data_IF_028220612971
#
_entry.id   IF_028220612971
#
_cell.length_a   1.000
_cell.length_b   1.000
_cell.length_c   1.000
_cell.angle_alpha   90.00
_cell.angle_beta   90.00
_cell.angle_gamma   90.00
#
_symmetry.space_group_name_H-M   'P 1'
#
loop_
_entity.id
_entity.type
_entity.pdbx_description
1 polymer ?
#
# COMPACT_ATOMS: atom_id res chain seq x y z
N UNK A 1 25.11 -0.49 -2.94
CA UNK A 1 23.58 -0.64 -3.09
C UNK A 1 23.29 0.28 -4.28
N UNK A 2 22.93 0.02 -5.37
CA UNK A 2 21.93 0.72 -6.02
C UNK A 2 20.90 1.69 -5.97
N UNK A 3 21.00 2.95 -5.35
CA UNK A 3 19.51 3.83 -4.64
C UNK A 3 18.58 3.65 -6.10
N UNK A 4 17.64 3.17 -5.44
CA UNK A 4 16.52 2.94 -6.23
C UNK A 4 16.04 4.07 -6.92
N UNK A 5 15.70 4.50 -8.20
CA UNK A 5 15.11 5.59 -8.76
C UNK A 5 13.45 5.09 -9.18
N UNK A 6 12.32 6.06 -9.07
CA UNK A 6 11.41 6.17 -8.82
C UNK A 6 10.76 6.64 -10.12
N UNK A 7 9.26 6.25 -10.72
CA UNK A 7 8.79 6.52 -11.56
C UNK A 7 8.20 8.07 -11.68
N UNK A 8 8.44 8.81 -12.40
CA UNK A 8 7.78 10.45 -12.47
C UNK A 8 6.51 10.36 -13.54
N UNK A 9 5.30 10.72 -13.21
CA UNK A 9 4.74 10.64 -14.26
C UNK A 9 3.90 11.89 -14.26
N UNK A 10 2.97 12.14 -15.52
CA UNK A 10 2.17 13.83 -15.35
C UNK A 10 0.84 13.45 -15.29
N UNK A 11 -0.39 14.00 -15.31
CA UNK A 11 -1.77 13.63 -14.48
C UNK A 11 -2.05 13.14 -15.86
N UNK A 12 -2.05 12.32 -16.29
CA UNK A 12 -2.57 11.59 -16.91
C UNK A 12 -2.18 10.08 -17.02
N UNK A 13 -1.07 10.02 -15.92
CA UNK A 13 -0.26 8.70 -15.45
C UNK A 13 0.94 7.80 -16.32
N UNK A 14 1.35 9.10 -17.60
CA UNK A 14 2.30 8.94 -18.13
C UNK A 14 3.92 9.35 -17.79
N UNK A 15 4.74 7.76 -18.27
CA UNK A 15 5.97 8.25 -17.27
C UNK A 15 6.89 9.84 -18.12
N UNK A 16 7.49 10.32 -17.70
CA UNK A 16 7.85 11.72 -17.81
C UNK A 16 9.20 11.42 -17.35
N UNK A 17 9.76 10.68 -16.75
CA UNK A 17 11.33 10.29 -16.68
C UNK A 17 11.36 9.78 -15.42
N UNK A 18 12.70 9.71 -13.91
CA UNK A 18 12.98 8.82 -13.27
C UNK A 18 13.06 10.09 -12.36
N UNK A 19 13.47 9.61 -11.09
CA UNK A 19 14.41 10.23 -10.22
C UNK A 19 14.93 9.52 -8.80
N UNK A 20 15.96 9.84 -8.69
CA UNK A 20 16.23 9.35 -7.13
C UNK A 20 14.98 9.69 -6.20
N UNK A 21 14.64 8.73 -5.26
CA UNK A 21 13.32 9.07 -4.25
C UNK A 21 13.62 10.09 -3.13
N UNK A 22 14.72 10.38 -3.21
CA UNK A 22 15.33 11.48 -2.34
C UNK A 22 15.02 12.69 -2.49
N UNK A 23 15.15 12.89 -3.91
CA UNK A 23 15.32 14.36 -4.90
C UNK A 23 13.71 14.33 -5.23
N UNK A 24 12.98 13.68 -5.19
CA UNK A 24 11.50 14.14 -5.33
C UNK A 24 10.98 15.80 -4.89
N UNK A 25 10.44 16.16 -5.28
CA UNK A 25 9.77 17.51 -5.89
C UNK A 25 8.71 17.48 -4.79
N UNK A 26 7.62 18.63 -3.84
CA UNK A 26 6.57 18.35 -3.83
C UNK A 26 5.36 18.63 -4.92
N UNK A 27 5.59 18.70 -6.21
CA UNK A 27 4.88 18.65 -6.88
C UNK A 27 4.81 17.62 -8.11
N UNK A 28 5.68 17.39 -7.90
CA UNK A 28 6.07 15.60 -8.60
C UNK A 28 5.04 14.59 -8.50
N UNK A 29 4.80 14.11 -9.31
CA UNK A 29 3.64 12.84 -9.36
C UNK A 29 4.56 11.56 -9.89
N UNK A 30 4.59 10.76 -8.53
CA UNK A 30 5.20 9.25 -8.71
C UNK A 30 3.63 8.14 -8.48
N UNK A 31 4.13 6.99 -8.64
CA UNK A 31 3.48 5.67 -8.46
C UNK A 31 3.22 4.91 -7.63
N UNK A 32 2.29 4.36 -6.94
CA UNK A 32 2.08 3.54 -5.91
C UNK A 32 1.44 2.49 -6.02
N UNK A 33 1.35 0.91 -5.72
CA UNK A 33 0.42 0.10 -5.54
C UNK A 33 0.33 -0.35 -4.31
N UNK A 34 -0.85 -0.66 -4.52
CA UNK A 34 -1.49 -1.02 -3.14
C UNK A 34 -2.02 -2.33 -3.00
N UNK A 35 -2.76 -3.02 -1.96
CA UNK A 35 -3.25 -4.14 -1.79
C UNK A 35 -4.18 -4.42 -0.92
N UNK A 36 -5.45 -4.77 -1.27
CA UNK A 36 -6.27 -4.85 -0.44
C UNK A 36 -6.48 -6.39 -0.07
N UNK A 37 -6.51 -6.66 0.91
CA UNK A 37 -6.46 -7.88 1.48
C UNK A 37 -7.94 -8.60 1.87
N UNK A 38 -8.53 -9.78 1.84
CA UNK A 38 -10.41 -10.34 2.68
C UNK A 38 -9.66 -11.65 2.55
N UNK A 39 -10.63 -11.69 3.49
CA UNK A 39 -10.91 -13.20 3.80
C UNK A 39 -11.96 -14.02 3.32
N UNK A 40 -12.75 -15.06 3.34
CA UNK A 40 -14.01 -15.37 3.38
C UNK A 40 -14.83 -15.08 4.19
N UNK A 41 -14.96 -14.89 5.37
CA UNK A 41 -15.89 -12.98 6.56
C UNK A 41 -16.02 -12.49 6.02
N UNK A 42 -14.89 -11.75 5.06
CA UNK A 42 -15.29 -10.69 4.53
C UNK A 42 -14.27 -9.80 5.50
N UNK A 43 -13.20 -10.21 6.48
CA UNK A 43 -12.42 -9.20 7.49
C UNK A 43 -11.62 -8.81 6.35
N UNK A 44 -11.08 -7.92 6.77
CA UNK A 44 -9.83 -6.93 6.20
C UNK A 44 -9.09 -6.96 6.61
N UNK A 45 -7.54 -6.99 6.07
CA UNK A 45 -6.03 -7.75 6.48
C UNK A 45 -5.43 -6.21 6.78
N UNK A 46 -4.94 -5.42 7.55
CA UNK A 46 -4.29 -4.42 7.14
C UNK A 46 -2.75 -4.45 8.00
N UNK A 47 -1.71 -3.69 7.73
CA UNK A 47 -0.54 -3.65 7.98
C UNK A 47 -0.44 -2.53 8.96
N UNK A 48 0.55 -2.58 10.03
CA UNK A 48 0.75 -1.43 10.53
C UNK A 48 2.23 -1.12 10.54
N UNK A 49 2.66 0.69 10.15
CA UNK A 49 4.01 0.28 9.55
C UNK A 49 4.83 0.49 11.10
N UNK A 50 6.22 -0.07 10.94
CA UNK A 50 7.16 0.21 11.58
C UNK A 50 7.05 1.31 12.63
N UNK A 51 7.12 1.51 13.54
CA UNK A 51 7.72 2.11 14.09
C UNK A 51 8.66 3.09 14.24
N UNK A 52 9.54 2.98 13.90
CA UNK A 52 10.55 3.55 13.35
C UNK A 52 10.69 4.32 12.05
N UNK A 53 9.88 4.03 11.16
CA UNK A 53 9.40 4.63 10.02
C UNK A 53 9.80 5.85 9.89
N UNK A 54 10.22 6.37 9.20
CA UNK A 54 10.12 8.35 8.99
C UNK A 54 8.90 9.14 8.92
N UNK A 55 8.50 8.01 8.37
CA UNK A 55 7.09 8.97 7.31
C UNK A 55 6.11 7.95 8.08
N UNK A 56 4.99 8.76 8.91
CA UNK A 56 4.21 7.58 9.36
C UNK A 56 4.14 6.68 10.00
N UNK A 57 5.04 6.84 10.86
CA UNK A 57 4.91 5.79 11.93
C UNK A 57 4.21 5.18 13.02
N UNK A 58 3.90 4.00 12.57
CA UNK A 58 2.82 2.92 13.86
C UNK A 58 1.10 3.17 13.10
N UNK A 59 0.95 3.86 11.73
CA UNK A 59 -0.32 3.88 11.32
C UNK A 59 -0.62 2.80 10.36
N UNK A 60 -1.82 2.74 10.63
CA UNK A 60 -2.39 1.33 9.98
C UNK A 60 -2.89 1.58 8.45
N UNK A 61 -2.11 0.70 7.21
CA UNK A 61 -2.71 1.21 6.11
C UNK A 61 -3.02 -0.29 5.32
N UNK A 62 -2.98 -0.71 3.79
CA UNK A 62 -3.63 -1.87 3.52
C UNK A 62 -2.08 -2.71 3.87
N UNK A 63 -2.61 -4.08 3.83
CA UNK A 63 -1.80 -4.91 3.78
C UNK A 63 -0.41 -4.70 3.08
N UNK A 64 -0.39 -4.27 2.01
CA UNK A 64 0.89 -4.39 0.98
C UNK A 64 0.83 -3.39 0.34
N UNK A 65 1.69 -2.24 0.68
CA UNK A 65 1.96 -0.72 -0.75
C UNK A 65 3.35 -0.70 -0.65
N UNK A 66 3.39 -0.53 -2.12
CA UNK A 66 4.85 0.00 -2.45
C UNK A 66 5.07 1.06 -3.83
N UNK A 67 6.05 1.91 -3.25
CA UNK A 67 6.54 3.08 -4.34
C UNK A 67 7.09 1.91 -5.57
N UNK A 68 6.29 2.46 -6.95
CA UNK A 68 7.28 1.77 -8.07
C UNK A 68 8.11 2.26 -8.88
N UNK A 69 9.03 1.38 -8.81
CA UNK A 69 10.71 1.82 -8.79
C UNK A 69 10.45 1.95 -10.47
N UNK A 70 11.98 2.56 -11.07
CA UNK A 70 12.34 2.78 -12.73
C UNK A 70 12.62 0.69 -13.14
N UNK A 71 11.90 0.79 -14.06
CA UNK A 71 11.79 -0.53 -14.83
C UNK A 71 10.77 -2.06 -14.38
N UNK A 72 9.74 -1.01 -13.31
CA UNK A 72 8.97 -2.25 -12.63
C UNK A 72 7.12 -1.44 -13.54
N UNK A 73 6.48 -2.15 -12.95
CA UNK A 73 5.28 -1.71 -13.49
C UNK A 73 3.92 -2.15 -12.46
N UNK A 74 3.13 -1.31 -12.09
CA UNK A 74 2.04 -1.69 -11.02
C UNK A 74 1.78 -2.88 -10.71
N UNK A 75 1.56 -4.00 -12.03
CA UNK A 75 1.77 -5.47 -11.42
C UNK A 75 2.55 -5.98 -11.00
N UNK A 76 4.19 -5.57 -11.78
CA UNK A 76 5.23 -6.24 -11.16
C UNK A 76 5.44 -5.47 -9.64
N UNK A 77 5.02 -4.15 -9.60
CA UNK A 77 5.74 -3.69 -8.16
C UNK A 77 4.82 -4.40 -6.96
N UNK A 78 3.61 -4.89 -6.80
CA UNK A 78 2.50 -4.95 -5.95
C UNK A 78 3.18 -6.55 -5.98
N UNK A 79 3.57 -7.75 -6.55
CA UNK A 79 4.09 -9.19 -6.27
C UNK A 79 5.28 -8.97 -5.53
N UNK A 80 5.87 -8.00 -5.96
CA UNK A 80 7.59 -8.27 -5.26
C UNK A 80 7.08 -7.53 -3.78
N UNK A 81 6.12 -6.36 -3.77
CA UNK A 81 6.00 -6.02 -2.18
C UNK A 81 5.38 -7.24 -1.68
N UNK A 82 4.54 -7.79 -1.55
CA UNK A 82 3.82 -8.74 -1.33
C UNK A 82 4.42 -9.82 -0.78
N UNK A 83 5.53 -10.09 -1.67
CA UNK A 83 6.42 -11.11 -0.97
C UNK A 83 7.43 -10.79 -0.26
N UNK A 84 8.00 -9.87 -0.57
CA UNK A 84 8.94 -8.87 0.57
C UNK A 84 8.43 -8.72 1.80
N UNK A 85 7.09 -7.76 1.61
CA UNK A 85 6.98 -7.54 3.09
C UNK A 85 6.01 -8.34 4.04
N UNK A 86 4.90 -9.15 3.16
CA UNK A 86 4.30 -9.74 3.99
C UNK A 86 4.79 -11.55 4.11
N UNK A 87 5.15 -11.91 2.95
CA UNK A 87 5.66 -13.33 2.63
C UNK A 87 4.73 -13.98 1.46
N UNK A 88 4.15 -13.23 0.78
CA UNK A 88 2.82 -13.51 -0.63
C UNK A 88 3.55 -14.17 -1.54
N UNK A 89 3.83 -14.89 -1.80
CA UNK A 89 4.49 -15.61 -3.08
C UNK A 89 3.17 -16.10 -4.21
N UNK A 90 3.24 -16.54 -5.25
CA UNK A 90 2.65 -16.89 -6.38
C UNK A 90 1.07 -16.49 -5.71
N UNK A 91 0.65 -15.11 -5.94
CA UNK A 91 -0.66 -14.73 -5.73
C UNK A 91 -1.18 -14.03 -7.07
N UNK A 92 -2.44 -14.35 -7.49
CA UNK A 92 -3.20 -13.76 -8.04
C UNK A 92 -3.96 -13.04 -7.90
N UNK A 93 -3.74 -11.73 -8.41
CA UNK A 93 -4.07 -10.46 -7.59
C UNK A 93 -5.35 -9.98 -8.95
N UNK A 94 -6.26 -9.06 -8.21
CA UNK A 94 -7.32 -8.88 -9.54
C UNK A 94 -7.09 -6.94 -9.67
N UNK A 95 -6.76 -6.56 -10.47
CA UNK A 95 -6.70 -5.19 -10.86
C UNK A 95 -8.00 -4.29 -10.78
N UNK A 96 -7.77 -3.31 -9.53
CA UNK A 96 -8.81 -2.77 -9.26
C UNK A 96 -9.15 -1.39 -9.36
N UNK A 97 -9.07 -0.41 -8.76
CA UNK A 97 -9.41 0.55 -8.87
C UNK A 97 -8.24 1.36 -8.90
N UNK A 98 -7.78 2.59 -10.04
CA UNK A 98 -6.56 3.55 -9.80
C UNK A 98 -7.22 5.38 -9.18
N UNK A 99 -6.65 5.39 -8.58
CA UNK A 99 -6.66 6.69 -7.46
C UNK A 99 -5.97 8.00 -7.88
N UNK A 100 -6.11 9.12 -7.90
CA UNK A 100 -5.04 10.29 -7.70
C UNK A 100 -5.26 10.53 -6.59
N UNK A 101 -3.84 10.74 -6.10
CA UNK A 101 -3.93 11.86 -4.05
C UNK A 101 -2.82 13.18 -4.94
N UNK A 102 -3.38 13.99 -4.35
CA UNK A 102 -2.93 15.37 -4.16
C UNK A 102 -3.07 15.78 -2.83
N UNK A 103 -1.91 16.33 -2.35
CA UNK A 103 -1.45 16.59 -1.30
C UNK A 103 -0.30 17.30 -0.39
N UNK A 104 0.19 16.80 0.78
CA UNK A 104 1.74 16.72 1.11
C UNK A 104 2.50 16.25 -0.44
N UNK A 105 1.84 14.38 -0.49
CA UNK A 105 2.70 14.00 -1.36
C UNK A 105 1.59 13.54 -2.65
N UNK A 106 2.11 13.86 -3.93
CA UNK A 106 1.46 13.71 -5.15
C UNK A 106 1.58 12.29 -5.49
N UNK A 107 0.74 11.57 -5.71
CA UNK A 107 1.17 10.35 -6.92
C UNK A 107 -0.35 9.58 -6.84
N UNK A 108 -0.34 8.40 -7.89
CA UNK A 108 -1.09 7.44 -8.92
C UNK A 108 -1.11 6.14 -7.56
N UNK A 109 -2.41 5.98 -7.18
CA UNK A 109 -2.27 4.44 -6.72
C UNK A 109 -3.40 3.33 -7.37
N UNK A 110 -2.79 2.44 -7.94
CA UNK A 110 -3.04 1.37 -8.29
C UNK A 110 -3.55 -0.03 -7.45
N UNK A 111 -4.71 0.06 -6.76
CA UNK A 111 -5.50 -0.78 -6.17
C UNK A 111 -5.44 -2.20 -6.92
N UNK A 112 -5.02 -3.22 -5.65
CA UNK A 112 -5.19 -4.41 -6.03
C UNK A 112 -5.93 -5.33 -5.06
N UNK A 113 -6.80 -6.48 -5.66
CA UNK A 113 -7.88 -6.78 -4.22
C UNK A 113 -6.67 -8.69 -4.59
N UNK A 114 -7.13 -9.18 -3.04
CA UNK A 114 -6.95 -10.97 -3.07
C UNK A 114 -7.87 -10.84 -2.12
N UNK A 115 -8.29 -12.67 -2.19
CA UNK A 115 -8.40 -12.71 -1.01
C UNK A 115 -8.08 -14.04 -0.80
N UNK A 116 -8.23 -13.89 0.44
CA UNK A 116 -7.26 -15.54 1.19
C UNK A 116 -7.30 -15.72 2.43
N UNK A 117 -7.47 -17.21 3.01
CA UNK A 117 -7.60 -17.62 4.05
C UNK A 117 -6.44 -18.20 4.88
N UNK A 118 -6.17 -17.02 5.48
CA UNK A 118 -4.65 -17.21 6.82
C UNK A 118 -4.93 -16.20 7.69
N UNK A 119 -4.28 -17.16 8.88
CA UNK A 119 -4.48 -16.47 10.25
C UNK A 119 -3.32 -15.33 10.42
N UNK A 120 -3.28 -14.34 10.80
CA UNK A 120 -2.28 -13.35 10.92
C UNK A 120 -0.62 -14.38 11.03
N UNK A 121 -0.50 -14.84 12.16
CA UNK A 121 0.50 -15.62 12.43
C UNK A 121 1.49 -16.82 10.86
N UNK A 122 0.35 -16.67 9.83
CA UNK A 122 0.81 -17.51 9.00
C UNK A 122 1.26 -16.25 7.72
N UNK A 123 1.68 -15.56 8.10
CA UNK A 123 2.39 -13.80 7.03
C UNK A 123 3.77 -13.64 7.66
N UNK A 124 4.93 -13.91 7.03
CA UNK A 124 6.02 -13.86 7.27
C UNK A 124 6.33 -12.22 6.68
N UNK A 125 6.45 -11.51 7.85
CA UNK A 125 6.80 -9.69 8.28
C UNK A 125 7.74 -9.33 7.70
N UNK A 126 8.37 -8.11 7.32
CA UNK A 126 9.49 -8.20 6.74
C UNK A 126 9.71 -6.78 7.93
N UNK A 127 10.69 -7.11 9.22
CA UNK A 127 10.24 -5.99 10.59
C UNK A 127 10.94 -4.44 10.24
N UNK A 128 11.72 -4.34 9.27
CA UNK A 128 11.94 -3.24 9.17
C UNK A 128 10.59 -1.91 8.48
N UNK A 129 10.12 -2.80 8.44
CA UNK A 129 8.91 -2.01 7.14
C UNK A 129 7.20 -2.01 8.03
N UNK A 130 7.35 -3.37 8.19
CA UNK A 130 6.07 -4.09 9.07
C UNK A 130 5.62 -4.08 10.94
N UNK A 131 5.33 -3.82 11.55
CA UNK A 131 5.27 -3.95 12.91
C UNK A 131 4.44 -5.30 13.07
N UNK A 132 3.28 -4.84 12.55
CA UNK A 132 2.47 -6.08 12.52
C UNK A 132 1.09 -6.53 11.56
N UNK A 133 0.76 -7.30 11.23
CA UNK A 133 -0.49 -7.32 10.36
C UNK A 133 -1.76 -7.64 11.31
N UNK A 134 -2.74 -7.52 11.13
CA UNK A 134 -3.65 -7.71 11.61
C UNK A 134 -5.36 -7.80 11.25
N UNK A 135 -6.17 -9.08 10.95
CA UNK A 135 -7.80 -9.26 10.74
C UNK A 135 -8.50 -8.14 10.78
N UNK A 136 -9.33 -6.89 10.46
CA UNK A 136 -10.41 -6.05 11.28
C UNK A 136 -11.85 -6.78 10.18
N UNK A 137 -12.94 -7.03 11.49
CA UNK A 137 -13.86 -7.13 10.87
C UNK A 137 -14.18 -6.33 10.31
N UNK A 138 -15.15 -6.01 9.32
CA UNK A 138 -15.70 -4.89 8.32
C UNK A 138 -16.50 -3.71 9.15
N UNK A 139 -17.49 -4.28 10.66
CA UNK A 139 -17.56 -3.65 11.27
C UNK A 139 -16.78 -2.84 12.72
N UNK A 140 -15.83 -3.69 12.67
CA UNK A 140 -14.68 -3.43 13.65
C UNK A 140 -13.92 -2.13 13.01
N UNK A 141 -13.52 -2.37 11.38
CA UNK A 141 -12.84 -1.13 10.76
C UNK A 141 -13.53 0.07 10.87
N UNK A 142 -14.71 -0.04 10.19
CA UNK A 142 -15.59 1.06 9.98
C UNK A 142 -15.78 1.73 11.27
N UNK A 143 -16.36 1.28 12.47
CA UNK A 143 -16.13 2.17 13.31
C UNK A 143 -14.53 2.42 14.28
N UNK A 144 -13.24 1.85 13.99
CA UNK A 144 -11.99 2.83 13.70
C UNK A 144 -11.96 4.01 12.90
N UNK A 145 -12.39 3.67 11.62
CA UNK A 145 -11.98 4.46 10.72
C UNK A 145 -12.98 6.02 11.22
N UNK A 146 -14.28 5.87 11.48
CA UNK A 146 -15.22 6.75 12.25
C UNK A 146 -14.25 7.30 13.73
N UNK A 147 -13.79 6.55 14.41
CA UNK A 147 -13.91 7.04 16.26
C UNK A 147 -12.03 7.34 16.45
N UNK A 148 -11.21 6.97 15.52
CA UNK A 148 -9.79 7.36 15.49
C UNK A 148 -9.11 7.26 14.42
N UNK A 149 -9.26 8.19 12.96
CA UNK A 149 -9.46 8.34 11.86
C UNK A 149 -7.99 8.56 12.06
N UNK A 150 -6.68 9.23 13.10
CA UNK A 150 -5.37 9.24 13.38
C UNK A 150 -4.73 8.26 13.39
N UNK A 151 -5.15 7.21 13.45
CA UNK A 151 -4.67 5.86 14.06
C UNK A 151 -4.17 5.55 12.17
N UNK A 152 -4.24 5.61 11.25
CA UNK A 152 -5.04 5.24 9.76
C UNK A 152 -4.36 6.06 8.66
N UNK A 153 -3.77 5.76 7.92
CA UNK A 153 -2.77 6.46 6.44
C UNK A 153 -4.29 7.02 5.68
N UNK A 154 -4.18 8.32 5.19
CA UNK A 154 -4.88 8.94 4.45
C UNK A 154 -5.47 8.01 3.60
N UNK A 155 -6.60 8.25 3.02
CA UNK A 155 -6.79 6.99 1.92
C UNK A 155 -7.55 6.16 2.23
N UNK A 156 -7.43 5.39 3.45
CA UNK A 156 -8.04 4.22 3.73
C UNK A 156 -9.53 4.13 3.98
N UNK A 157 -10.04 5.28 4.19
CA UNK A 157 -11.47 5.43 4.64
C UNK A 157 -11.74 5.12 2.98
N UNK A 158 -11.42 5.93 2.27
CA UNK A 158 -11.63 5.40 0.36
C UNK A 158 -11.53 4.13 -0.07
N UNK A 159 -10.46 3.40 0.30
CA UNK A 159 -10.51 2.22 0.13
C UNK A 159 -11.54 1.04 0.64
N UNK A 160 -12.08 1.49 2.07
CA UNK A 160 -12.59 0.92 2.80
C UNK A 160 -14.14 0.67 2.22
N UNK A 161 -14.43 2.22 1.60
CA UNK A 161 -15.99 2.19 0.84
C UNK A 161 -16.01 1.90 -0.72
N UNK A 162 -14.73 1.92 -1.35
CA UNK A 162 -14.68 1.78 -2.97
C UNK A 162 -14.16 0.29 -3.14
N UNK A 163 -13.34 -0.51 -2.25
CA UNK A 163 -13.27 -1.89 -2.43
C UNK A 163 -13.74 -2.55 -1.46
#
# INVERSE_FOLDING_TARGET
MTKSRIIITNDQDEVIGHKDRSAILPEEIYRVAALWITNSNGDILLAQRQLSKRNDPGLWGPAVAGTVDEGETYDSNIRKEAEEEIGLNNIRTIKSKKRRYAGEHNYFCQWYTLAIDKTADEFTIQVEEVEQVKWFSRDELAKELRDNPGNYLKGLNWAFEEL
#
